data_IF_905281925749
#
_entry.id   IF_905281925749
#
_cell.length_a   1.000
_cell.length_b   1.000
_cell.length_c   1.000
_cell.angle_alpha   90.00
_cell.angle_beta   90.00
_cell.angle_gamma   90.00
#
_symmetry.space_group_name_H-M   'P 1'
#
loop_
_entity.id
_entity.type
_entity.pdbx_description
1 polymer ?
#
# COMPACT_ATOMS: atom_id res chain seq x y z
N UNK A 1 11.05 -34.84 50.51
CA UNK A 1 10.77 -35.60 49.12
C UNK A 1 9.59 -34.43 48.18
N UNK A 2 10.67 -34.17 46.91
CA UNK A 2 10.14 -32.97 46.66
C UNK A 2 8.82 -33.09 45.97
N UNK A 3 8.08 -32.05 46.45
CA UNK A 3 7.03 -31.52 45.98
C UNK A 3 7.03 -31.34 44.79
N UNK A 4 6.36 -31.91 43.45
CA UNK A 4 6.31 -31.55 42.19
C UNK A 4 5.84 -30.35 42.11
N UNK A 5 6.13 -28.92 41.69
CA UNK A 5 5.34 -28.10 40.88
C UNK A 5 4.57 -28.25 39.66
N UNK A 6 3.13 -28.20 40.17
CA UNK A 6 2.61 -28.22 38.64
C UNK A 6 3.14 -27.35 37.85
N UNK A 7 3.81 -27.31 37.02
CA UNK A 7 4.27 -26.65 35.80
C UNK A 7 2.56 -25.91 35.17
N UNK A 8 2.44 -24.19 35.55
CA UNK A 8 1.29 -23.71 35.51
C UNK A 8 0.96 -23.65 33.79
N UNK A 9 0.16 -24.47 33.21
CA UNK A 9 0.07 -24.67 31.75
C UNK A 9 -0.48 -23.08 31.54
N UNK A 10 0.72 -22.67 30.91
CA UNK A 10 0.28 -21.14 30.11
C UNK A 10 -1.08 -21.12 29.56
N UNK A 11 -1.98 -21.35 29.70
CA UNK A 11 -3.32 -21.41 28.76
C UNK A 11 -3.11 -20.28 27.95
N UNK A 12 -2.93 -21.35 26.52
CA UNK A 12 -3.11 -20.27 25.33
C UNK A 12 -4.22 -19.14 25.75
N UNK A 13 -3.79 -17.69 25.79
CA UNK A 13 -4.63 -16.70 25.80
C UNK A 13 -5.85 -16.76 24.74
N UNK A 14 -6.87 -17.35 25.23
CA UNK A 14 -8.64 -17.44 24.57
C UNK A 14 -8.28 -15.87 23.99
N UNK A 15 -8.76 -16.10 22.58
CA UNK A 15 -8.61 -15.14 21.68
C UNK A 15 -10.41 -14.98 21.61
N UNK A 16 -10.82 -13.36 22.53
CA UNK A 16 -11.74 -13.36 22.31
C UNK A 16 -12.71 -12.85 21.12
N UNK A 17 -13.20 -13.26 20.02
CA UNK A 17 -13.75 -12.51 18.81
C UNK A 17 -14.42 -11.40 19.58
N UNK A 18 -13.91 -10.32 19.06
CA UNK A 18 -14.05 -8.74 19.35
C UNK A 18 -13.25 -7.96 20.53
N UNK A 19 -12.05 -9.03 20.89
CA UNK A 19 -10.98 -8.18 21.80
C UNK A 19 -10.11 -7.71 21.27
N UNK A 20 -9.52 -7.01 22.57
CA UNK A 20 -8.54 -5.98 21.45
C UNK A 20 -7.50 -6.97 21.01
N UNK A 21 -7.08 -8.61 22.08
CA UNK A 21 -6.26 -9.12 20.62
C UNK A 21 -6.40 -9.37 19.45
N UNK A 22 -7.63 -9.97 19.06
CA UNK A 22 -8.47 -10.04 17.48
C UNK A 22 -7.92 -9.23 17.10
N UNK A 23 -8.39 -8.21 17.52
CA UNK A 23 -8.56 -6.72 16.33
C UNK A 23 -6.77 -6.81 16.18
N UNK A 24 -5.68 -6.38 17.23
CA UNK A 24 -4.29 -6.65 16.88
C UNK A 24 -3.88 -7.65 16.24
N UNK A 25 -4.58 -8.97 15.98
CA UNK A 25 -3.76 -10.08 15.02
C UNK A 25 -4.63 -9.84 13.47
N UNK A 26 -5.70 -9.61 13.43
CA UNK A 26 -6.29 -9.12 12.43
C UNK A 26 -5.59 -7.83 11.81
N UNK A 27 -5.00 -6.96 12.50
CA UNK A 27 -4.36 -5.38 11.61
C UNK A 27 -3.15 -5.92 11.14
N UNK A 28 -2.32 -6.67 12.01
CA UNK A 28 -0.70 -7.81 11.50
C UNK A 28 -0.51 -8.53 10.54
N UNK A 29 -2.06 -8.83 9.77
CA UNK A 29 -2.10 -9.50 8.83
C UNK A 29 -2.56 -9.23 7.60
N UNK A 30 -3.11 -8.15 8.09
CA UNK A 30 -4.61 -7.48 6.66
C UNK A 30 -3.70 -5.98 6.12
N UNK A 31 -3.10 -5.72 7.40
CA UNK A 31 -2.94 -4.26 6.49
C UNK A 31 -2.05 -3.86 5.54
N UNK A 32 -0.78 -5.00 4.98
CA UNK A 32 -0.63 -4.58 3.68
C UNK A 32 -1.22 -5.15 2.89
N UNK A 33 -2.17 -6.43 2.75
CA UNK A 33 -3.23 -6.70 1.54
C UNK A 33 -4.40 -5.59 1.86
N UNK A 34 -4.98 -4.69 2.84
CA UNK A 34 -5.65 -3.53 2.57
C UNK A 34 -5.10 -2.55 1.80
N UNK A 35 -3.87 -2.07 1.46
CA UNK A 35 -2.80 -1.10 0.91
C UNK A 35 -3.11 -1.60 -0.04
N UNK A 36 -2.28 -2.85 -0.63
CA UNK A 36 -2.59 -3.26 -2.11
C UNK A 36 -4.19 -3.19 -2.96
N UNK A 37 -4.96 -3.64 -1.74
CA UNK A 37 -6.15 -4.03 -2.63
C UNK A 37 -6.80 -2.05 -2.83
N UNK A 38 -6.71 -1.14 -2.02
CA UNK A 38 -6.96 0.25 -2.09
C UNK A 38 -5.91 0.77 -3.40
N UNK A 39 -5.10 0.37 -3.55
CA UNK A 39 -4.02 1.11 -4.77
C UNK A 39 -4.56 0.26 -5.99
N UNK A 40 -5.08 -0.98 -5.89
CA UNK A 40 -5.89 -2.03 -7.20
C UNK A 40 -7.20 -0.76 -7.72
N UNK A 41 -7.88 -0.62 -6.24
CA UNK A 41 -8.92 0.24 -6.55
C UNK A 41 -8.37 1.38 -6.96
N UNK A 42 -7.91 2.04 -6.83
CA UNK A 42 -7.68 3.44 -6.98
C UNK A 42 -6.56 3.03 -8.57
N UNK A 43 -6.35 2.27 -9.27
CA UNK A 43 -5.77 1.72 -10.27
C UNK A 43 -6.88 1.69 -11.44
N UNK A 44 -8.02 0.59 -10.62
CA UNK A 44 -8.92 0.80 -11.85
C UNK A 44 -9.76 2.20 -12.24
N UNK A 45 -9.96 2.84 -11.59
CA UNK A 45 -10.73 4.24 -10.82
C UNK A 45 -9.87 5.37 -12.18
N UNK A 46 -8.61 5.23 -12.11
CA UNK A 46 -7.30 6.15 -12.75
C UNK A 46 -8.04 4.89 -14.45
N UNK A 47 -7.72 3.74 -14.43
CA UNK A 47 -8.50 2.98 -15.80
C UNK A 47 -9.30 3.54 -16.50
N UNK A 48 -9.95 3.16 -15.89
CA UNK A 48 -11.84 3.67 -16.02
C UNK A 48 -11.62 5.35 -16.82
N UNK A 49 -10.79 5.97 -16.01
CA UNK A 49 -10.99 7.65 -16.25
C UNK A 49 -9.92 7.69 -17.36
N UNK A 50 -9.33 7.50 -18.23
CA UNK A 50 -8.28 7.58 -18.88
C UNK A 50 -8.95 6.72 -19.97
N UNK A 51 -10.03 6.11 -20.37
CA UNK A 51 -10.11 5.14 -21.17
C UNK A 51 -12.04 6.24 -21.39
N UNK A 52 -12.39 6.84 -20.50
CA UNK A 52 -13.29 7.80 -21.46
C UNK A 52 -12.62 9.45 -21.87
N UNK A 53 -13.36 9.46 -22.61
CA UNK A 53 -13.15 10.27 -24.05
C UNK A 53 -13.27 11.86 -23.04
N UNK A 54 -12.28 13.02 -23.09
CA UNK A 54 -11.98 13.97 -22.52
C UNK A 54 -10.54 13.93 -21.93
N UNK A 55 -9.93 15.33 -22.32
CA UNK A 55 -8.44 15.86 -21.66
C UNK A 55 -8.38 15.41 -20.21
N UNK A 56 -9.67 17.05 -19.44
CA UNK A 56 -9.71 16.55 -18.23
C UNK A 56 -9.71 15.09 -17.44
N UNK A 57 -10.61 14.31 -18.44
CA UNK A 57 -10.61 12.56 -17.31
C UNK A 57 -9.09 11.64 -17.59
N UNK A 58 -8.83 12.01 -18.62
CA UNK A 58 -7.37 11.52 -19.15
C UNK A 58 -6.47 12.02 -18.37
N UNK A 59 -6.48 13.31 -17.87
CA UNK A 59 -5.12 13.71 -17.02
C UNK A 59 -5.19 13.20 -15.85
N UNK A 60 -6.36 13.63 -15.22
CA UNK A 60 -7.05 13.24 -14.02
C UNK A 60 -6.84 11.23 -13.84
N UNK A 61 -7.37 10.94 -14.49
CA UNK A 61 -6.90 9.24 -14.91
C UNK A 61 -5.55 8.45 -14.41
N UNK A 62 -4.50 9.25 -15.58
CA UNK A 62 -3.19 8.96 -15.37
C UNK A 62 -2.88 9.68 -14.48
N UNK A 63 -3.18 10.86 -13.20
CA UNK A 63 -2.67 11.02 -12.26
C UNK A 63 -2.77 9.54 -11.08
N UNK A 64 -3.96 9.49 -11.27
CA UNK A 64 -4.75 8.48 -10.41
C UNK A 64 -3.80 7.34 -10.47
N UNK A 65 -3.50 6.51 -11.71
CA UNK A 65 -2.60 5.83 -12.03
C UNK A 65 -1.60 5.58 -11.65
N UNK A 66 -0.50 6.63 -12.08
CA UNK A 66 0.70 7.26 -10.75
C UNK A 66 0.76 7.20 -9.53
N UNK A 67 -0.24 7.41 -9.03
CA UNK A 67 -0.82 7.44 -7.83
C UNK A 67 -0.77 5.98 -7.50
N UNK A 68 -1.52 5.35 -8.07
CA UNK A 68 -1.92 3.89 -7.74
C UNK A 68 -0.63 2.85 -7.86
N UNK A 69 -0.26 3.23 -9.05
CA UNK A 69 1.27 2.42 -9.57
C UNK A 69 2.33 3.11 -10.02
N UNK A 70 3.10 3.52 -8.70
CA UNK A 70 4.37 4.61 -8.77
C UNK A 70 5.29 4.35 -9.21
N UNK A 71 5.62 3.07 -9.39
CA UNK A 71 6.92 2.35 -10.29
C UNK A 71 6.18 2.76 -11.80
N UNK A 72 5.73 2.81 -12.35
CA UNK A 72 5.47 3.35 -13.87
C UNK A 72 5.78 4.01 -14.60
N UNK A 73 6.02 5.10 -13.82
CA UNK A 73 6.99 6.39 -14.26
C UNK A 73 8.51 6.16 -14.21
N UNK A 74 9.13 5.09 -13.36
CA UNK A 74 10.80 4.69 -12.92
C UNK A 74 11.00 3.78 -14.25
N UNK A 75 9.58 3.14 -14.55
CA UNK A 75 10.06 2.20 -15.68
C UNK A 75 10.47 2.73 -17.25
N UNK A 76 9.52 4.03 -17.24
CA UNK A 76 9.54 4.51 -18.45
C UNK A 76 8.39 4.15 -19.01
N UNK A 77 6.93 3.83 -18.27
CA UNK A 77 5.85 3.72 -18.64
C UNK A 77 5.37 5.37 -18.53
N UNK A 78 4.20 5.68 -19.82
CA UNK A 78 3.90 5.32 -20.83
C UNK A 78 5.02 5.19 -22.62
N UNK A 79 6.17 5.22 -22.42
CA UNK A 79 6.65 5.61 -23.56
C UNK A 79 7.81 4.51 -23.92
N UNK A 80 7.49 3.48 -23.10
CA UNK A 80 7.82 2.09 -23.20
C UNK A 80 6.65 1.15 -23.96
N UNK A 81 6.72 0.61 -24.89
CA UNK A 81 5.28 -0.03 -25.08
C UNK A 81 5.48 -1.65 -24.75
N UNK A 82 6.47 -2.41 -23.70
CA UNK A 82 6.14 -3.52 -23.77
C UNK A 82 5.45 -4.16 -22.81
N UNK A 83 4.45 -5.14 -22.66
CA UNK A 83 3.96 -5.59 -21.69
C UNK A 83 4.65 -5.90 -20.56
N UNK A 84 5.61 -6.62 -20.47
CA UNK A 84 6.55 -6.89 -19.61
C UNK A 84 6.71 -5.73 -18.65
N UNK A 85 6.79 -4.38 -19.16
CA UNK A 85 7.49 -3.49 -18.39
C UNK A 85 6.33 -2.81 -17.29
N UNK A 86 4.61 -2.93 -18.18
CA UNK A 86 3.65 -2.64 -17.08
C UNK A 86 3.55 -3.93 -16.32
N UNK A 87 3.94 -5.30 -16.61
CA UNK A 87 3.49 -6.45 -15.49
C UNK A 87 4.70 -6.24 -14.94
N UNK A 88 5.99 -5.73 -14.79
CA UNK A 88 7.20 -5.80 -13.06
C UNK A 88 6.74 -4.58 -12.63
N UNK A 89 6.32 -3.19 -13.13
CA UNK A 89 5.56 -2.14 -12.71
C UNK A 89 4.33 -2.61 -11.38
N UNK A 90 3.62 -3.11 -12.38
CA UNK A 90 2.18 -3.31 -11.13
C UNK A 90 2.63 -4.25 -10.14
N UNK A 91 3.62 -5.57 -10.66
CA UNK A 91 4.33 -6.53 -9.39
C UNK A 91 4.90 -5.13 -8.39
N UNK A 92 5.57 -5.02 -8.84
CA UNK A 92 6.92 -3.73 -7.60
C UNK A 92 6.14 -2.68 -7.22
N UNK A 93 5.10 -2.59 -7.44
CA UNK A 93 3.90 -1.23 -6.86
C UNK A 93 3.13 -2.09 -6.24
N UNK A 94 2.50 -3.21 -6.42
CA UNK A 94 1.87 -4.20 -4.86
C UNK A 94 3.14 -4.03 -4.13
N UNK A 95 3.96 -4.58 -4.38
CA UNK A 95 5.32 -5.28 -3.04
C UNK A 95 5.42 -3.76 -2.25
N UNK A 96 5.69 -2.99 -3.20
CA UNK A 96 5.79 -1.67 -2.36
C UNK A 96 4.76 -1.27 -1.13
N UNK A 97 3.40 -0.64 -2.18
CA UNK A 97 2.06 -0.77 -1.14
C UNK A 97 2.08 -2.21 -0.34
N UNK A 98 2.25 -3.26 -0.33
CA UNK A 98 2.21 -4.29 0.92
C UNK A 98 3.55 -4.28 1.51
N UNK A 99 4.46 -3.67 1.40
CA UNK A 99 5.60 -3.35 2.67
C UNK A 99 4.69 -2.56 3.41
N UNK A 100 4.63 -0.83 2.56
CA UNK A 100 4.27 0.47 3.31
C UNK A 100 3.23 0.12 4.28
N UNK A 101 2.09 -0.88 4.15
CA UNK A 101 1.09 -1.16 4.72
C UNK A 101 0.87 -2.47 6.05
N UNK A 102 2.45 -3.14 5.70
CA UNK A 102 2.74 -3.82 6.68
C UNK A 102 3.96 -3.27 7.32
N UNK A 103 4.63 -2.70 7.48
CA UNK A 103 5.45 -1.53 8.22
C UNK A 103 4.42 -0.94 9.08
N UNK A 104 3.36 -0.11 8.46
CA UNK A 104 2.14 0.86 9.84
C UNK A 104 1.61 -0.09 10.46
N UNK A 105 1.11 -1.40 9.74
CA UNK A 105 0.65 -2.72 10.61
C UNK A 105 1.75 -2.57 12.15
N UNK A 106 2.99 -2.96 11.59
CA UNK A 106 4.29 -3.11 12.64
C UNK A 106 3.98 -2.08 13.75
N UNK A 107 4.31 -0.61 12.95
CA UNK A 107 3.94 0.26 14.01
C UNK A 107 3.39 0.43 14.85
N UNK A 108 2.06 0.04 14.21
CA UNK A 108 0.58 0.59 14.95
C UNK A 108 0.65 -0.59 16.20
N UNK A 109 0.98 -1.81 15.97
CA UNK A 109 0.93 -2.34 16.84
C UNK A 109 2.35 -2.42 18.35
N UNK A 110 2.56 -1.48 18.02
CA UNK A 110 3.60 -1.54 19.33
C UNK A 110 2.66 -0.36 20.24
N UNK A 111 1.99 0.50 19.43
CA UNK A 111 0.89 1.16 20.66
C UNK A 111 -0.33 0.39 21.45
N UNK A 112 -0.37 1.04 22.60
CA UNK A 112 -1.55 0.27 23.67
C UNK A 112 -2.75 -0.10 23.03
N UNK A 113 -3.34 1.04 21.78
CA UNK A 113 -4.86 0.47 20.96
C UNK A 113 -4.44 0.66 19.87
N UNK A 114 -3.98 -0.50 19.46
CA UNK A 114 -3.83 -0.60 18.00
C UNK A 114 -5.67 -0.69 17.25
N UNK A 115 -5.74 0.57 16.27
CA UNK A 115 -7.11 0.77 15.92
C UNK A 115 -6.89 1.36 14.48
N UNK A 116 -7.99 0.91 13.46
CA UNK A 116 -7.97 1.22 11.94
C UNK A 116 -7.21 3.11 11.83
N UNK A 117 -8.00 3.85 12.46
CA UNK A 117 -7.61 5.11 12.59
C UNK A 117 -5.85 5.35 12.87
N UNK A 118 -5.54 4.42 14.06
CA UNK A 118 -4.20 4.63 14.05
C UNK A 118 -3.23 4.50 12.67
N UNK A 119 -3.77 2.99 12.50
CA UNK A 119 -2.99 2.75 11.25
C UNK A 119 -2.92 3.89 9.82
N UNK A 120 -4.12 4.54 9.65
CA UNK A 120 -4.22 5.49 8.95
C UNK A 120 -3.26 6.29 8.78
N UNK A 121 -2.79 7.25 10.04
CA UNK A 121 -2.25 8.34 10.53
C UNK A 121 -0.89 7.47 10.20
N UNK A 122 -0.06 6.74 10.41
CA UNK A 122 1.53 5.90 9.67
C UNK A 122 1.12 5.79 8.75
N UNK A 123 0.09 5.33 7.64
CA UNK A 123 0.59 4.66 6.48
C UNK A 123 0.42 6.29 5.51
N UNK A 124 -0.78 7.63 5.96
CA UNK A 124 -0.62 8.74 5.15
C UNK A 124 0.86 9.40 4.87
N UNK A 125 1.64 9.73 6.33
CA UNK A 125 2.60 10.43 5.32
C UNK A 125 3.88 9.58 4.83
N UNK A 126 3.86 8.26 4.86
CA UNK A 126 4.61 7.19 3.38
C UNK A 126 4.07 6.96 2.61
N UNK A 127 2.41 7.06 2.04
CA UNK A 127 1.98 7.85 0.71
C UNK A 127 1.95 8.66 -0.04
N UNK A 128 2.41 9.48 0.72
CA UNK A 128 2.53 10.92 0.22
C UNK A 128 3.90 11.26 -0.10
N UNK A 129 4.79 10.45 0.58
CA UNK A 129 6.25 10.69 0.52
C UNK A 129 6.13 10.05 -0.96
N UNK A 130 5.68 8.84 -1.50
CA UNK A 130 5.28 8.01 -2.26
C UNK A 130 4.99 8.56 -3.68
N UNK A 131 3.72 9.41 -3.57
CA UNK A 131 3.33 10.17 -4.43
C UNK A 131 3.91 11.63 -4.76
N UNK A 132 4.43 12.03 -4.08
CA UNK A 132 5.42 13.05 -4.57
C UNK A 132 6.83 12.47 -4.90
N UNK A 133 7.50 11.46 -4.58
CA UNK A 133 8.61 10.67 -5.89
C UNK A 133 7.89 10.46 -6.88
N UNK A 134 6.72 9.89 -7.31
CA UNK A 134 6.02 9.47 -8.51
C UNK A 134 5.99 10.61 -9.39
N UNK A 135 5.28 12.07 -8.76
CA UNK A 135 5.50 12.51 -9.62
C UNK A 135 6.30 13.38 -10.00
N UNK A 136 7.52 14.00 -9.30
CA UNK A 136 8.91 13.90 -9.12
C UNK A 136 9.44 13.14 -10.14
N UNK A 137 9.21 11.87 -10.59
CA UNK A 137 10.00 11.35 -11.43
C UNK A 137 9.62 11.43 -12.46
N UNK A 138 8.14 11.28 -12.92
CA UNK A 138 7.23 11.69 -13.93
C UNK A 138 7.71 12.67 -14.70
N UNK A 139 7.77 14.04 -13.89
CA UNK A 139 7.88 15.53 -14.35
C UNK A 139 9.69 15.47 -14.94
N UNK A 140 10.29 14.62 -13.92
CA UNK A 140 11.86 14.94 -14.44
C UNK A 140 11.58 13.84 -15.92
N UNK A 141 11.43 12.78 -16.25
CA UNK A 141 11.06 11.33 -17.33
C UNK A 141 10.50 12.81 -18.30
N UNK A 142 9.45 13.73 -18.58
CA UNK A 142 8.74 14.33 -19.04
C UNK A 142 9.73 15.79 -19.79
N UNK A 143 10.50 16.02 -18.68
CA UNK A 143 11.24 17.33 -19.05
C UNK A 143 12.82 16.73 -20.05
N UNK A 144 13.07 15.25 -19.77
CA UNK A 144 14.38 14.50 -20.22
C UNK A 144 13.59 14.09 -21.94
N UNK A 145 12.24 14.13 -21.90
CA UNK A 145 12.04 13.66 -23.18
C UNK A 145 11.61 14.36 -24.26
N UNK A 146 11.33 16.34 -23.92
CA UNK A 146 11.10 17.13 -24.21
C UNK A 146 9.55 17.35 -24.72
N UNK A 147 8.92 16.70 -23.43
CA UNK A 147 6.96 16.85 -23.32
C UNK A 147 6.89 18.05 -23.09
N UNK A 148 7.64 18.89 -22.00
CA UNK A 148 7.76 20.03 -21.49
C UNK A 148 8.62 20.70 -21.30
#
# INVERSE_FOLDING_TARGET
MVEREEVGQARSPRVVPDGIIAHRTMLRHRGGAVAVVASLLLALIGLVLVALPGPLTGVIGFLLLVAALPVLPIVGVPAVSAASSYFLATVASCVLWFAVGHLSSRRATRRAIASWPEWFREYRPLAIGIWIGALLALGVSAIVLGAL
#
